data_IF_086831268216
#
_entry.id   IF_086831268216
#
_cell.length_a   1.000
_cell.length_b   1.000
_cell.length_c   1.000
_cell.angle_alpha   90.00
_cell.angle_beta   90.00
_cell.angle_gamma   90.00
#
_symmetry.space_group_name_H-M   'P 1'
#
loop_
_entity.id
_entity.type
_entity.pdbx_description
1 polymer ?
#
# COMPACT_ATOMS: atom_id res chain seq x y z
N UNK A 1 13.83 -6.49 27.70
CA UNK A 1 15.27 -5.76 27.75
C UNK A 1 14.82 -4.70 27.01
N UNK A 2 14.65 -5.09 25.46
CA UNK A 2 14.15 -4.08 24.55
C UNK A 2 12.69 -2.91 25.68
N UNK A 3 12.13 -3.38 25.47
CA UNK A 3 10.71 -2.93 26.29
C UNK A 3 10.61 -1.72 27.41
N UNK A 4 11.90 -2.43 28.15
CA UNK A 4 12.68 -1.33 29.25
C UNK A 4 13.58 -0.33 28.97
N UNK A 5 14.00 -0.27 27.92
CA UNK A 5 15.33 0.81 27.28
C UNK A 5 13.98 1.28 26.39
N UNK A 6 13.23 1.29 25.63
CA UNK A 6 12.24 2.17 24.79
C UNK A 6 11.17 2.48 25.16
N UNK A 7 10.80 1.57 26.07
CA UNK A 7 9.13 1.91 26.80
C UNK A 7 8.09 1.70 25.35
N UNK A 8 8.49 0.83 24.17
CA UNK A 8 7.18 0.22 23.30
C UNK A 8 6.35 -0.54 23.59
N UNK A 9 5.41 -0.74 23.80
CA UNK A 9 4.56 -1.60 23.82
C UNK A 9 5.05 -2.95 24.13
N UNK A 10 4.97 -4.09 23.95
CA UNK A 10 5.20 -5.83 24.68
C UNK A 10 4.49 -6.20 23.12
N UNK A 11 3.30 -5.71 22.69
CA UNK A 11 2.72 -6.14 21.61
C UNK A 11 3.18 -6.16 20.51
N UNK A 12 3.77 -4.54 19.83
CA UNK A 12 4.30 -4.23 18.92
C UNK A 12 6.14 -5.07 18.61
N UNK A 13 5.99 -5.29 19.60
CA UNK A 13 7.75 -5.80 19.80
C UNK A 13 7.55 -7.25 19.66
N UNK A 14 6.31 -7.64 20.29
CA UNK A 14 5.93 -9.42 19.67
C UNK A 14 5.82 -9.20 18.07
N UNK A 15 5.01 -8.36 17.50
CA UNK A 15 5.03 -8.36 16.38
C UNK A 15 6.54 -8.25 15.52
N UNK A 16 7.07 -7.48 15.53
CA UNK A 16 8.49 -7.41 14.93
C UNK A 16 9.45 -8.78 15.18
N UNK A 17 9.16 -9.44 16.61
CA UNK A 17 9.73 -10.82 16.91
C UNK A 17 8.80 -11.86 15.42
N UNK A 18 8.15 -12.01 14.75
CA UNK A 18 7.18 -12.65 14.03
C UNK A 18 8.15 -12.80 13.03
N UNK A 19 8.63 -11.36 12.65
CA UNK A 19 8.95 -11.17 11.38
C UNK A 19 10.53 -11.57 11.20
N UNK A 20 11.15 -11.30 12.67
CA UNK A 20 12.84 -11.56 12.92
C UNK A 20 12.85 -13.10 12.91
N UNK A 21 12.20 -13.71 13.17
CA UNK A 21 11.77 -15.19 13.58
C UNK A 21 11.28 -15.85 11.98
N UNK A 22 10.84 -15.18 11.25
CA UNK A 22 10.30 -15.94 9.73
C UNK A 22 12.11 -15.55 9.12
N UNK A 23 12.38 -14.31 9.16
CA UNK A 23 13.38 -14.17 8.33
C UNK A 23 14.69 -15.19 8.84
N UNK A 24 14.50 -15.52 10.25
CA UNK A 24 15.51 -16.73 10.53
C UNK A 24 15.54 -17.89 9.82
N UNK A 25 14.30 -18.13 9.71
CA UNK A 25 13.60 -19.98 9.11
C UNK A 25 14.12 -19.87 7.54
N UNK A 26 13.99 -18.46 6.83
CA UNK A 26 14.24 -18.52 5.41
C UNK A 26 15.15 -18.72 5.20
N UNK A 27 16.26 -17.75 6.17
CA UNK A 27 17.74 -17.47 5.34
C UNK A 27 18.34 -18.29 5.03
N UNK A 28 19.02 -18.21 4.00
CA UNK A 28 19.96 -19.14 3.00
C UNK A 28 18.85 -20.36 2.33
N UNK A 29 17.90 -20.20 2.26
CA UNK A 29 17.16 -21.73 1.87
C UNK A 29 15.97 -21.36 0.89
N UNK A 30 15.96 -22.29 -0.08
CA UNK A 30 15.08 -22.46 -0.70
C UNK A 30 13.65 -22.25 -0.45
N UNK A 31 12.57 -21.13 -0.92
CA UNK A 31 11.31 -21.37 -0.48
C UNK A 31 10.77 -21.87 -0.54
N UNK A 32 9.66 -22.73 0.15
CA UNK A 32 8.53 -23.64 -0.10
C UNK A 32 7.12 -22.23 -0.80
N UNK A 33 6.37 -22.41 -1.18
CA UNK A 33 5.00 -21.72 -1.35
C UNK A 33 4.09 -21.31 -0.56
N UNK A 34 4.41 -21.80 0.74
CA UNK A 34 3.80 -21.61 1.85
C UNK A 34 4.69 -20.49 2.64
N UNK A 35 5.93 -20.72 2.69
CA UNK A 35 6.84 -19.97 3.03
C UNK A 35 6.78 -18.29 2.40
N UNK A 36 7.07 -18.62 1.35
CA UNK A 36 6.63 -17.48 0.32
C UNK A 36 5.41 -16.84 0.83
N UNK A 37 4.36 -17.40 0.38
CA UNK A 37 2.92 -16.65 0.88
C UNK A 37 2.80 -15.90 2.05
N UNK A 38 3.18 -16.71 3.26
CA UNK A 38 3.32 -16.21 4.56
C UNK A 38 4.52 -14.86 4.25
N UNK A 39 5.30 -15.05 3.58
CA UNK A 39 6.01 -13.47 3.60
C UNK A 39 5.14 -12.39 2.71
N UNK A 40 4.23 -12.70 1.46
CA UNK A 40 3.97 -11.90 1.34
C UNK A 40 2.34 -11.45 1.92
N UNK A 41 2.05 -12.37 2.83
CA UNK A 41 0.80 -11.79 4.22
C UNK A 41 2.11 -10.84 5.12
N UNK A 42 3.13 -11.14 5.55
CA UNK A 42 3.88 -9.94 5.98
C UNK A 42 4.05 -8.74 5.52
N UNK A 43 4.00 -8.61 4.37
CA UNK A 43 4.60 -7.07 3.76
C UNK A 43 5.73 -7.45 2.50
N UNK A 44 5.99 -8.84 2.56
CA UNK A 44 7.54 -8.94 1.95
C UNK A 44 7.57 -8.22 0.74
N UNK A 45 8.48 -7.65 -0.19
CA UNK A 45 8.35 -7.90 -1.63
C UNK A 45 8.79 -9.15 -1.78
N UNK A 46 8.92 -9.73 -3.36
CA UNK A 46 9.85 -10.65 -4.13
C UNK A 46 11.02 -9.83 -4.27
N UNK A 47 11.54 -9.01 -4.53
CA UNK A 47 13.17 -8.69 -4.26
C UNK A 47 13.17 -8.77 -2.63
N UNK A 48 12.77 -8.30 -1.38
CA UNK A 48 13.22 -8.64 -0.30
C UNK A 48 13.47 -10.37 0.23
N UNK A 49 12.89 -10.77 -0.69
CA UNK A 49 12.06 -12.65 0.15
C UNK A 49 13.46 -13.10 -0.90
N UNK A 50 13.69 -12.92 -2.29
CA UNK A 50 14.86 -13.08 -2.71
C UNK A 50 15.99 -13.19 -2.19
N UNK A 51 16.27 -11.41 -1.19
CA UNK A 51 17.44 -10.81 -1.04
C UNK A 51 17.94 -11.88 0.59
N UNK A 52 16.91 -12.50 1.39
CA UNK A 52 17.07 -12.91 2.57
C UNK A 52 17.01 -14.39 2.31
N UNK A 53 16.67 -15.36 1.07
CA UNK A 53 16.70 -16.70 1.20
C UNK A 53 17.65 -17.02 0.65
N UNK A 54 18.52 -15.90 -0.15
CA UNK A 54 19.39 -16.13 -1.16
C UNK A 54 19.58 -16.64 -2.34
N UNK A 55 18.22 -16.75 -3.16
CA UNK A 55 18.14 -17.27 -4.18
C UNK A 55 17.03 -16.83 -4.90
N UNK A 56 16.91 -17.12 -6.60
CA UNK A 56 15.76 -16.64 -7.17
C UNK A 56 14.20 -17.10 -6.38
N UNK A 57 13.23 -16.53 -6.57
CA UNK A 57 11.78 -16.93 -6.17
C UNK A 57 10.99 -17.53 -7.37
N UNK A 58 10.63 -18.66 -7.33
CA UNK A 58 9.85 -19.39 -8.69
C UNK A 58 8.57 -19.01 -8.64
N UNK A 59 8.22 -18.14 -7.77
CA UNK A 59 6.35 -18.29 -7.69
C UNK A 59 6.60 -16.51 -7.55
N UNK A 60 5.32 -16.23 -8.13
CA UNK A 60 4.46 -15.18 -8.22
C UNK A 60 3.01 -14.65 -7.35
N UNK A 61 2.62 -13.98 -6.95
CA UNK A 61 1.45 -14.04 -6.94
C UNK A 61 0.94 -12.48 -7.04
N UNK A 62 0.16 -11.95 -7.41
CA UNK A 62 -0.83 -10.56 -7.44
C UNK A 62 -1.76 -10.71 -6.63
N UNK A 63 -1.31 -9.52 -5.79
CA UNK A 63 -2.61 -8.75 -4.73
C UNK A 63 -3.87 -8.55 -5.42
N UNK A 64 -4.83 -8.52 -4.87
CA UNK A 64 -6.06 -7.80 -4.58
C UNK A 64 -6.26 -6.92 -3.90
N UNK A 65 -7.01 -5.61 -4.19
CA UNK A 65 -7.54 -5.17 -3.75
C UNK A 65 -9.13 -4.63 -3.00
N UNK A 66 -8.87 -4.50 -1.29
CA UNK A 66 -10.03 -4.88 -0.84
C UNK A 66 -10.47 -3.45 -0.19
N UNK A 67 -11.71 -3.17 0.04
CA UNK A 67 -12.14 -1.61 0.44
C UNK A 67 -12.14 -1.66 2.08
N UNK A 68 -11.28 -0.17 2.11
CA UNK A 68 -11.67 -0.41 3.62
C UNK A 68 -13.07 0.00 4.58
N UNK A 69 -13.28 -0.87 5.36
CA UNK A 69 -14.83 -0.49 6.00
C UNK A 69 -14.77 0.71 7.11
N UNK A 70 -15.10 1.74 6.47
CA UNK A 70 -14.85 3.07 7.19
C UNK A 70 -16.60 3.32 7.90
N UNK A 71 -17.48 2.49 8.16
CA UNK A 71 -18.95 2.34 8.29
C UNK A 71 -18.69 1.05 9.60
N UNK A 72 -17.45 1.02 9.99
CA UNK A 72 -17.61 -0.21 10.89
C UNK A 72 -18.89 -1.45 11.02
N UNK A 73 -18.95 -1.85 9.79
CA UNK A 73 -19.86 -3.06 9.12
C UNK A 73 -21.38 -2.54 9.57
N UNK A 74 -22.24 -1.45 10.33
CA UNK A 74 -23.13 -0.94 10.28
C UNK A 74 -23.82 -0.62 8.78
N UNK A 75 -22.66 -0.05 7.65
CA UNK A 75 -23.62 0.29 6.70
C UNK A 75 -22.36 -0.51 5.19
N UNK A 76 -23.15 -0.30 4.24
CA UNK A 76 -21.62 -0.63 3.08
C UNK A 76 -20.54 0.68 2.88
N UNK A 77 -19.54 0.28 2.66
CA UNK A 77 -18.28 1.32 2.45
C UNK A 77 -18.41 1.99 1.15
N UNK A 78 -18.61 3.28 0.89
CA UNK A 78 -18.74 4.18 -0.16
C UNK A 78 -17.40 4.62 -0.61
N UNK A 79 -16.95 4.76 0.64
CA UNK A 79 -15.24 5.69 0.25
C UNK A 79 -14.49 5.00 -0.53
N UNK A 80 -13.89 5.27 -1.38
CA UNK A 80 -12.83 4.38 -2.69
C UNK A 80 -11.69 4.25 -1.86
N UNK A 81 -11.55 3.90 -0.69
CA UNK A 81 -10.62 3.56 -0.29
C UNK A 81 -9.93 1.91 0.09
N UNK A 82 -8.61 1.83 -0.64
CA UNK A 82 -8.59 0.46 -0.82
C UNK A 82 -7.17 0.03 0.09
N UNK A 83 -7.08 -1.36 0.14
CA UNK A 83 -5.61 -1.63 1.18
C UNK A 83 -5.47 -3.35 0.42
N UNK A 84 -4.18 -3.51 0.00
CA UNK A 84 -3.61 -4.87 -0.71
C UNK A 84 -3.88 -5.82 0.32
N UNK A 85 -4.18 -7.25 -0.05
CA UNK A 85 -4.50 -8.30 0.50
C UNK A 85 -4.44 -9.63 -0.78
N UNK A 86 -4.19 -10.90 0.10
CA UNK A 86 -3.99 -12.32 -0.82
C UNK A 86 -5.09 -13.17 -1.07
N UNK A 87 -6.45 -12.65 -0.78
CA UNK A 87 -7.91 -13.23 -1.09
C UNK A 87 -8.23 -13.42 -2.61
N UNK A 88 -9.33 -13.48 -2.62
CA UNK A 88 -9.64 -14.24 -4.21
C UNK A 88 -10.21 -12.98 -4.74
N UNK A 89 -10.80 -12.10 -4.31
CA UNK A 89 -11.81 -11.10 -4.95
C UNK A 89 -11.33 -10.04 -4.96
N UNK A 90 -10.97 -8.90 -6.12
CA UNK A 90 -10.58 -7.48 -5.91
C UNK A 90 -11.81 -6.81 -5.93
N UNK A 91 -11.94 -6.00 -5.07
CA UNK A 91 -13.05 -5.08 -4.65
C UNK A 91 -13.34 -3.68 -5.88
N UNK A 92 -12.11 -2.83 -6.04
CA UNK A 92 -11.20 -2.30 -6.83
C UNK A 92 -11.63 -2.42 -8.34
N UNK A 93 -11.84 -3.46 -8.65
CA UNK A 93 -12.14 -3.68 -10.20
C UNK A 93 -13.48 -4.12 -10.56
N UNK A 94 -14.49 -3.68 -9.42
CA UNK A 94 -15.94 -4.38 -9.14
C UNK A 94 -16.28 -2.62 -9.27
N UNK A 95 -15.34 -1.29 -8.92
CA UNK A 95 -16.15 -0.35 -8.86
C UNK A 95 -16.62 0.20 -10.32
N UNK A 96 -17.36 1.08 -10.25
CA UNK A 96 -18.10 1.43 -11.81
C UNK A 96 -16.99 2.66 -12.89
N UNK A 97 -16.95 2.34 -13.95
CA UNK A 97 -15.77 3.30 -14.43
C UNK A 97 -16.70 4.61 -14.98
N UNK A 98 -15.64 5.43 -14.67
CA UNK A 98 -15.84 6.82 -14.96
C UNK A 98 -16.21 7.54 -16.26
N UNK A 99 -15.40 6.96 -17.21
CA UNK A 99 -15.45 6.73 -18.63
C UNK A 99 -14.08 7.95 -18.73
N UNK A 100 -13.77 8.58 -17.47
CA UNK A 100 -12.67 9.25 -17.52
C UNK A 100 -11.08 8.67 -17.93
N UNK A 101 -10.00 10.00 -18.30
CA UNK A 101 -9.07 8.86 -18.40
C UNK A 101 -8.35 9.01 -16.93
N UNK A 102 -7.71 8.08 -16.95
CA UNK A 102 -6.85 7.91 -15.02
C UNK A 102 -5.70 8.19 -14.99
N UNK A 103 -5.38 8.94 -13.87
CA UNK A 103 -3.57 9.53 -13.73
C UNK A 103 -3.48 8.98 -12.19
N UNK A 104 -2.20 8.26 -11.86
CA UNK A 104 -1.90 8.05 -10.43
C UNK A 104 -0.89 9.11 -10.37
N UNK A 105 -1.23 9.62 -8.76
CA UNK A 105 0.02 10.78 -8.30
C UNK A 105 0.19 9.91 -7.21
N UNK A 106 1.61 9.42 -6.89
CA UNK A 106 2.23 8.95 -5.49
C UNK A 106 2.45 10.11 -4.78
N UNK A 107 1.91 9.91 -3.48
CA UNK A 107 2.30 10.31 -2.19
C UNK A 107 3.46 11.06 -1.56
N UNK A 108 3.57 11.63 -0.70
CA UNK A 108 4.90 11.88 -0.22
C UNK A 108 5.40 10.66 0.65
N UNK A 109 4.80 9.67 0.81
CA UNK A 109 5.36 9.04 2.63
C UNK A 109 4.92 9.08 3.34
N UNK A 110 5.68 8.71 4.56
CA UNK A 110 5.96 8.97 5.60
C UNK A 110 6.21 10.35 6.10
N UNK A 111 5.68 11.19 6.76
CA UNK A 111 6.17 12.60 7.52
C UNK A 111 6.75 11.84 8.60
N UNK A 112 8.30 12.73 8.53
CA UNK A 112 9.17 12.68 9.73
C UNK A 112 8.78 13.31 11.20
N UNK A 113 9.11 12.78 11.90
CA UNK A 113 8.67 14.06 13.32
C UNK A 113 9.89 15.62 12.94
N UNK A 114 9.25 16.32 12.94
CA UNK A 114 9.54 17.87 12.72
C UNK A 114 9.41 18.20 11.28
N UNK A 115 8.85 17.32 10.57
CA UNK A 115 7.87 17.57 9.01
C UNK A 115 6.80 17.78 9.46
N UNK A 116 6.06 19.17 8.88
CA UNK A 116 4.46 19.44 8.72
C UNK A 116 4.06 18.74 7.26
N UNK A 117 2.61 19.29 7.30
CA UNK A 117 1.69 18.59 5.60
C UNK A 117 2.19 19.75 4.50
N UNK A 118 2.94 20.53 4.65
CA UNK A 118 3.76 20.84 3.54
C UNK A 118 4.41 20.05 2.81
N UNK A 119 5.00 19.17 3.13
CA UNK A 119 5.56 17.87 2.58
C UNK A 119 4.31 17.32 1.43
N UNK A 120 3.00 17.25 2.10
CA UNK A 120 1.64 16.68 0.59
C UNK A 120 1.83 18.29 0.04
N UNK A 121 1.79 19.30 0.27
CA UNK A 121 0.94 20.09 -0.56
C UNK A 121 1.00 20.16 -2.24
N UNK A 122 2.57 19.36 -2.78
CA UNK A 122 2.34 19.52 -3.70
C UNK A 122 1.35 18.15 -4.46
N UNK A 123 1.52 17.02 -3.61
CA UNK A 123 0.63 16.15 -3.95
C UNK A 123 -0.77 16.83 -4.37
N UNK A 124 -1.26 17.08 -3.08
CA UNK A 124 -2.66 17.58 -2.58
C UNK A 124 -3.62 18.94 -4.50
N UNK A 125 -2.31 19.78 -4.81
CA UNK A 125 -2.36 20.63 -5.51
C UNK A 125 -2.49 20.02 -6.95
N UNK A 126 -1.48 18.68 -7.00
CA UNK A 126 -1.22 17.69 -8.45
C UNK A 126 -2.64 17.24 -8.68
N UNK A 127 -3.40 16.89 -7.74
CA UNK A 127 -4.74 15.73 -7.51
C UNK A 127 -5.82 17.08 -7.93
N UNK A 128 -6.22 18.10 -7.50
CA UNK A 128 -6.95 19.04 -7.71
C UNK A 128 -6.91 19.74 -9.12
N UNK A 129 -5.39 20.12 -9.42
CA UNK A 129 -5.24 20.33 -11.01
C UNK A 129 -5.56 19.62 -11.97
N UNK A 130 -5.40 18.44 -11.60
CA UNK A 130 -5.44 16.78 -12.53
C UNK A 130 -7.08 16.44 -12.17
N UNK A 131 -7.89 16.85 -11.39
CA UNK A 131 -9.30 16.69 -11.36
C UNK A 131 -10.09 17.42 -12.23
N UNK A 132 -9.60 19.27 -12.43
CA UNK A 132 -9.76 20.09 -12.86
C UNK A 132 -10.08 20.06 -14.46
N UNK A 133 -8.88 19.43 -15.05
CA UNK A 133 -8.67 18.79 -16.29
C UNK A 133 -9.97 18.24 -17.04
N UNK A 134 -10.24 17.09 -15.64
CA UNK A 134 -11.34 16.38 -16.13
C UNK A 134 -10.69 14.83 -15.57
N UNK A 135 -9.56 14.35 -15.93
CA UNK A 135 -9.24 12.98 -15.17
C UNK A 135 -9.89 12.04 -13.99
N UNK A 136 -9.65 11.19 -14.04
CA UNK A 136 -10.04 10.67 -12.79
C UNK A 136 -8.49 10.17 -11.64
N UNK A 137 -8.76 10.92 -10.71
CA UNK A 137 -7.33 10.95 -10.27
C UNK A 137 -7.09 9.98 -9.36
N UNK A 138 -6.10 9.41 -9.18
CA UNK A 138 -6.02 7.93 -7.73
C UNK A 138 -4.61 8.54 -7.51
N UNK A 139 -4.65 8.03 -6.17
CA UNK A 139 -3.76 8.69 -5.29
C UNK A 139 -3.19 7.16 -4.11
N UNK A 140 -2.21 7.03 -4.61
CA UNK A 140 -1.17 6.21 -3.30
C UNK A 140 -0.41 6.70 -2.47
N UNK A 141 -0.83 6.25 -1.24
CA UNK A 141 -0.06 6.67 -0.44
C UNK A 141 0.24 5.70 1.00
N UNK A 142 0.92 5.41 1.78
CA UNK A 142 1.33 5.30 3.38
C UNK A 142 0.99 6.22 4.35
N UNK A 143 0.62 7.16 3.97
CA UNK A 143 0.22 7.94 5.75
C UNK A 143 -1.44 8.39 5.70
N UNK A 144 -2.38 7.56 6.37
CA UNK A 144 -3.00 7.96 6.58
C UNK A 144 -4.05 9.48 7.46
N UNK A 145 -2.71 9.88 7.66
CA UNK A 145 -2.99 11.06 8.98
C UNK A 145 -2.71 12.44 7.85
N UNK A 146 -2.74 12.79 6.60
CA UNK A 146 -2.54 13.32 5.61
C UNK A 146 -3.56 14.16 4.54
N UNK A 147 -3.52 15.84 4.10
CA UNK A 147 -4.14 15.92 3.56
C UNK A 147 -4.96 15.25 1.99
N UNK A 148 -4.04 14.71 1.39
CA UNK A 148 -3.71 14.01 -0.23
C UNK A 148 -4.43 12.86 0.24
N UNK A 149 -4.43 12.13 1.69
CA UNK A 149 -5.48 11.08 2.14
C UNK A 149 -6.75 11.38 2.29
N UNK A 150 -7.49 12.58 2.33
CA UNK A 150 -8.99 13.00 2.69
C UNK A 150 -9.93 12.38 1.67
N UNK A 151 -10.76 12.24 1.88
CA UNK A 151 -11.59 11.09 1.15
C UNK A 151 -11.94 12.53 -0.28
N UNK A 152 -11.95 13.64 0.05
CA UNK A 152 -12.61 14.51 -0.96
C UNK A 152 -11.17 15.01 -1.91
N UNK A 153 -10.01 14.68 -1.61
CA UNK A 153 -8.88 14.98 -2.37
C UNK A 153 -9.16 14.19 -3.46
N UNK A 154 -9.17 13.18 -3.64
CA UNK A 154 -8.83 11.88 -4.83
C UNK A 154 -9.88 11.16 -5.14
N UNK A 155 -10.01 10.70 -6.24
CA UNK A 155 -11.50 9.83 -6.92
C UNK A 155 -11.02 8.62 -6.14
N UNK A 156 -10.17 7.87 -6.02
CA UNK A 156 -9.20 6.87 -5.21
C UNK A 156 -8.21 6.81 -4.80
N UNK A 157 -8.42 5.98 -3.78
CA UNK A 157 -7.00 6.04 -2.47
C UNK A 157 -6.32 4.88 -2.37
N UNK A 158 -5.61 4.12 -2.88
CA UNK A 158 -4.88 3.45 -2.30
C UNK A 158 -3.82 3.26 -1.27
N UNK A 159 -4.31 2.67 -0.04
CA UNK A 159 -2.68 2.75 0.97
C UNK A 159 -1.97 1.63 1.01
N UNK A 160 -1.55 1.77 0.00
CA UNK A 160 -0.32 1.35 -0.24
C UNK A 160 1.39 1.84 0.02
N UNK A 161 2.52 0.69 0.33
CA UNK A 161 3.88 1.04 0.62
C UNK A 161 4.36 1.69 -0.84
N UNK A 162 5.10 2.98 -1.14
CA UNK A 162 5.70 3.11 -1.97
C UNK A 162 6.84 2.87 -2.70
N UNK A 163 6.78 1.34 -2.86
CA UNK A 163 7.74 0.57 -3.89
C UNK A 163 7.35 0.53 -5.04
N UNK A 164 8.22 0.18 -6.09
CA UNK A 164 7.94 -0.51 -7.08
C UNK A 164 7.09 -1.97 -7.40
N UNK A 165 7.16 -2.46 -6.47
CA UNK A 165 6.68 -3.52 -6.53
C UNK A 165 5.24 -3.32 -6.98
N UNK A 166 4.30 -2.69 -4.86
CA UNK A 166 3.22 -2.20 -4.82
C UNK A 166 2.53 -1.31 -6.00
N UNK A 167 3.41 -0.57 -6.37
CA UNK A 167 2.86 0.89 -7.25
C UNK A 167 2.40 0.21 -8.41
N UNK A 168 3.52 -0.90 -9.06
CA UNK A 168 3.01 -1.62 -9.83
C UNK A 168 2.05 -2.56 -10.48
N UNK A 169 1.74 -2.90 -9.17
CA UNK A 169 0.47 -3.81 -9.33
C UNK A 169 -0.75 -2.49 -9.27
N UNK A 170 -0.87 -1.77 -8.71
CA UNK A 170 -2.33 -0.74 -8.58
C UNK A 170 -2.31 -0.28 -10.09
N UNK A 171 -0.76 0.01 -10.90
CA UNK A 171 -1.09 0.01 -11.98
C UNK A 171 -1.58 -0.91 -13.07
N UNK A 172 -0.97 -2.19 -12.72
CA UNK A 172 -1.94 -2.81 -13.50
C UNK A 172 -3.07 -3.21 -13.42
N UNK A 173 -4.10 -2.89 -12.14
CA UNK A 173 -5.19 -2.74 -11.55
C UNK A 173 -6.24 -1.38 -12.31
N UNK A 174 -5.49 0.01 -12.25
CA UNK A 174 -6.00 0.83 -12.66
C UNK A 174 -5.88 1.07 -14.02
N UNK A 175 -4.73 0.80 -14.89
CA UNK A 175 -4.50 1.21 -15.80
C UNK A 175 -4.41 2.63 -16.34
N UNK A 176 -3.54 3.54 -15.67
CA UNK A 176 -3.77 4.96 -15.95
C UNK A 176 -2.96 5.22 -17.37
N UNK A 177 -3.14 5.77 -17.65
CA UNK A 177 -2.56 6.98 -19.19
C UNK A 177 -1.29 7.71 -18.59
N UNK A 178 -0.85 7.83 -17.35
CA UNK A 178 0.25 8.16 -17.12
C UNK A 178 0.53 8.24 -14.97
N UNK A 179 1.81 8.60 -14.89
CA UNK A 179 1.86 8.28 -13.30
C UNK A 179 2.64 9.85 -12.89
N UNK A 180 2.55 10.57 -11.83
CA UNK A 180 3.26 11.72 -11.27
C UNK A 180 4.01 11.19 -10.17
N UNK A 181 5.20 11.58 -10.43
CA UNK A 181 6.00 11.51 -8.97
C UNK A 181 6.16 12.87 -8.37
N UNK A 182 5.83 13.22 -7.32
CA UNK A 182 6.15 14.53 -6.63
C UNK A 182 7.60 14.50 -5.87
#
# INVERSE_FOLDING_TARGET
EIHQITMIDEWFLAKLKNLADYEKEITGLPLSREQYMQGKHYGYTDEALARISGGSIPYHQDCVYKMVDTCGAEFAAETPYFYSTYDAHCEARSLPQSGKQKIIVLGSGPIRIGQGIEFDYSSVHCVWTLKELGYEVILINNNPETVSTDFDTGDRLYFEPLCPEDVMQVIQVEKPIGVVVA
#
